data_IF_109304719387
#
_entry.id   IF_109304719387
#
_cell.length_a   1.000
_cell.length_b   1.000
_cell.length_c   1.000
_cell.angle_alpha   90.00
_cell.angle_beta   90.00
_cell.angle_gamma   90.00
#
_symmetry.space_group_name_H-M   'P 1'
#
loop_
_entity.id
_entity.type
_entity.pdbx_description
1 polymer ?
#
# COMPACT_ATOMS: atom_id res chain seq x y z
N UNK A 1 0.19 -19.64 4.42
CA UNK A 1 -0.66 -18.49 3.67
C UNK A 1 -0.42 -17.60 4.47
N UNK A 2 -0.23 -16.48 5.27
CA UNK A 2 -0.77 -15.65 6.01
C UNK A 2 -2.25 -15.39 5.64
N UNK A 3 -3.07 -15.41 6.49
CA UNK A 3 -4.62 -14.54 6.75
C UNK A 3 -4.63 -13.51 6.53
N UNK A 4 -4.96 -12.35 5.56
CA UNK A 4 -4.47 -11.13 5.54
C UNK A 4 -6.14 -10.67 5.89
N UNK A 5 -5.96 -9.57 7.21
CA UNK A 5 -7.18 -9.34 7.82
C UNK A 5 -7.32 -8.09 7.17
N UNK A 6 -8.63 -7.91 6.37
CA UNK A 6 -8.84 -6.74 5.66
C UNK A 6 -9.18 -5.82 6.71
N UNK A 7 -9.47 -5.78 7.78
CA UNK A 7 -9.81 -4.85 8.80
C UNK A 7 -8.61 -4.00 8.77
N UNK A 8 -7.45 -4.05 8.57
CA UNK A 8 -6.53 -3.48 8.86
C UNK A 8 -6.24 -1.74 7.49
N UNK A 9 -5.68 -1.33 8.04
CA UNK A 9 -5.77 0.21 6.86
C UNK A 9 -4.97 -0.52 5.87
N UNK A 10 -5.19 0.49 4.49
CA UNK A 10 -4.61 0.28 3.57
C UNK A 10 -3.63 1.10 3.10
N UNK A 11 -2.79 1.59 2.87
CA UNK A 11 -1.64 2.69 2.21
C UNK A 11 -1.50 2.54 0.79
N UNK A 12 -2.10 2.93 -0.10
CA UNK A 12 -2.20 2.91 -1.63
C UNK A 12 -1.15 4.01 -2.00
N UNK A 13 -0.37 3.51 -2.89
CA UNK A 13 1.19 4.03 -3.73
C UNK A 13 0.50 4.03 -4.74
N UNK A 14 0.47 5.05 -5.58
CA UNK A 14 0.29 5.49 -7.03
C UNK A 14 1.54 5.54 -7.95
N UNK A 15 2.47 5.97 -7.49
CA UNK A 15 4.13 6.57 -7.86
C UNK A 15 3.16 7.07 -9.16
N UNK A 16 2.38 8.39 -8.78
CA UNK A 16 1.97 9.34 -9.65
C UNK A 16 0.89 9.13 -10.76
N UNK A 17 0.65 7.67 -10.69
CA UNK A 17 -0.68 7.21 -11.50
C UNK A 17 -2.05 7.44 -11.24
N UNK A 18 -2.63 8.97 -10.97
CA UNK A 18 -3.87 9.03 -10.34
C UNK A 18 -5.17 9.13 -11.39
N UNK A 19 -4.68 8.23 -12.58
CA UNK A 19 -5.79 7.85 -13.30
C UNK A 19 -6.01 6.00 -13.50
N UNK A 20 -4.89 5.75 -12.51
CA UNK A 20 -5.75 3.96 -11.73
C UNK A 20 -5.84 3.80 -10.42
N UNK A 21 -6.13 5.38 -9.75
CA UNK A 21 -6.46 5.68 -8.42
C UNK A 21 -7.75 4.65 -8.12
N UNK A 22 -8.84 5.00 -9.14
CA UNK A 22 -9.69 4.32 -8.91
C UNK A 22 -10.27 2.80 -9.31
N UNK A 23 -9.00 2.06 -10.17
CA UNK A 23 -9.09 1.26 -10.67
C UNK A 23 -8.50 0.06 -9.70
N UNK A 24 -7.43 0.75 -8.97
CA UNK A 24 -6.64 -0.15 -7.65
C UNK A 24 -7.39 0.02 -6.48
N UNK A 25 -8.03 1.38 -6.27
CA UNK A 25 -9.38 1.16 -5.23
C UNK A 25 -10.48 -0.01 -5.20
N UNK A 26 -11.11 -0.33 -6.53
CA UNK A 26 -11.75 -1.28 -6.94
C UNK A 26 -11.00 -2.39 -6.51
N UNK A 27 -10.02 -2.38 -7.40
CA UNK A 27 -9.29 -3.97 -7.08
C UNK A 27 -8.68 -4.59 -5.60
N UNK A 28 -8.44 -3.35 -4.61
CA UNK A 28 -8.57 -3.63 -3.00
C UNK A 28 -10.03 -4.06 -2.71
N UNK A 29 -11.12 -3.33 -3.12
CA UNK A 29 -12.40 -3.64 -2.50
C UNK A 29 -12.59 -4.92 -2.81
N UNK A 30 -12.81 -5.13 -3.84
CA UNK A 30 -12.67 -6.36 -4.24
C UNK A 30 -12.41 -7.89 -3.88
N UNK A 31 -10.85 -7.77 -3.19
CA UNK A 31 -10.41 -8.30 -2.49
C UNK A 31 -10.77 -8.63 -0.67
N UNK A 32 -11.92 -7.53 -0.65
CA UNK A 32 -12.46 -7.72 0.65
C UNK A 32 -12.30 -6.55 1.81
N UNK A 33 -11.31 -5.28 1.10
CA UNK A 33 -10.70 -4.32 2.01
C UNK A 33 -12.07 -3.24 1.84
N UNK A 34 -12.24 -3.10 3.01
CA UNK A 34 -13.14 -1.89 3.17
C UNK A 34 -12.82 -0.64 2.26
N UNK A 35 -13.77 0.37 1.63
CA UNK A 35 -13.09 1.64 0.77
C UNK A 35 -12.46 2.32 2.18
N UNK A 36 -13.23 2.49 3.25
CA UNK A 36 -13.15 3.52 4.22
C UNK A 36 -11.52 3.34 4.88
N UNK A 37 -11.25 1.67 4.61
CA UNK A 37 -10.13 1.08 5.19
C UNK A 37 -8.69 1.55 4.17
N UNK A 38 -9.09 2.00 2.74
CA UNK A 38 -8.18 2.40 1.58
C UNK A 38 -7.67 3.74 1.93
N UNK A 39 -6.66 4.31 2.32
CA UNK A 39 -5.97 5.70 2.41
C UNK A 39 -5.32 5.48 1.70
N UNK A 40 -4.98 7.28 0.64
CA UNK A 40 -4.16 7.25 0.28
C UNK A 40 -2.59 7.50 0.98
N UNK A 41 -1.50 6.82 0.46
CA UNK A 41 -0.33 6.92 1.05
C UNK A 41 0.44 8.70 0.91
N UNK A 42 0.67 9.02 2.00
CA UNK A 42 2.12 10.09 2.44
C UNK A 42 3.09 10.06 2.58
N UNK A 43 3.96 10.95 2.62
CA UNK A 43 5.22 10.49 2.80
C UNK A 43 5.60 11.31 4.43
N UNK A 44 4.23 12.04 4.50
CA UNK A 44 4.93 12.85 5.85
C UNK A 44 3.51 11.66 6.99
N UNK A 45 2.89 10.52 6.72
CA UNK A 45 2.20 9.97 7.59
C UNK A 45 2.19 8.45 7.29
N UNK A 46 2.78 7.53 8.28
CA UNK A 46 2.90 6.07 7.74
C UNK A 46 1.93 5.15 8.42
N UNK A 47 2.01 3.98 8.62
CA UNK A 47 1.20 2.93 9.38
C UNK A 47 1.53 2.85 10.30
N UNK A 48 0.64 1.76 10.75
CA UNK A 48 1.64 0.86 11.69
C UNK A 48 2.13 -0.56 11.63
N UNK A 49 2.56 -1.44 12.80
CA UNK A 49 2.92 -2.36 12.53
C UNK A 49 1.58 -3.30 12.22
N UNK A 50 1.52 -4.44 11.31
CA UNK A 50 0.38 -5.15 10.93
C UNK A 50 -0.66 -4.15 10.09
N UNK A 51 -0.31 -3.15 9.59
CA UNK A 51 -1.46 -2.36 8.25
C UNK A 51 -0.43 -2.59 7.10
N UNK A 52 -1.09 -2.64 6.05
CA UNK A 52 -1.11 -2.95 4.49
C UNK A 52 -0.44 -1.93 4.09
N UNK A 53 0.52 -1.50 2.81
CA UNK A 53 0.79 -1.18 1.91
C UNK A 53 0.73 -1.73 0.41
N UNK A 54 -0.18 -1.16 0.01
CA UNK A 54 -0.59 -1.41 -1.34
C UNK A 54 -0.09 -0.29 -2.39
N UNK A 55 1.05 -0.98 -3.03
CA UNK A 55 1.81 -0.67 -4.28
C UNK A 55 1.50 -1.28 -5.96
N UNK A 56 1.10 -0.08 -6.84
CA UNK A 56 0.82 -0.02 -8.06
C UNK A 56 2.54 -0.35 -8.67
N UNK A 57 2.86 -1.94 -9.09
CA UNK A 57 3.86 -2.78 -9.36
C UNK A 57 3.65 -2.54 -11.06
N UNK A 58 5.11 -2.95 -11.04
CA UNK A 58 5.70 -3.00 -12.74
C UNK A 58 5.51 -1.27 -13.23
N UNK A 59 5.86 -0.36 -12.56
CA UNK A 59 6.28 0.70 -13.10
C UNK A 59 7.20 0.82 -14.47
N UNK A 60 6.95 1.46 -15.84
CA UNK A 60 5.92 2.58 -16.07
C UNK A 60 5.00 2.29 -15.68
N UNK A 61 4.29 0.88 -16.03
CA UNK A 61 2.71 0.66 -17.09
C UNK A 61 2.49 -0.36 -15.69
N UNK A 62 1.97 -0.01 -14.67
CA UNK A 62 1.38 -1.05 -13.56
C UNK A 62 0.49 -2.15 -13.89
N UNK A 63 0.73 -2.85 -13.63
CA UNK A 63 -0.24 -3.88 -14.29
C UNK A 63 -0.65 -4.66 -12.88
N UNK A 64 -0.09 -4.92 -11.80
CA UNK A 64 -0.61 -4.99 -10.35
C UNK A 64 -0.53 -4.88 -9.45
N UNK A 65 -0.94 -4.56 -8.23
CA UNK A 65 -0.75 -4.03 -7.01
C UNK A 65 -0.24 -4.91 -6.18
N UNK A 66 1.74 -4.55 -5.35
CA UNK A 66 1.91 -5.71 -4.37
C UNK A 66 1.02 -4.85 -3.19
N UNK A 67 0.77 -6.16 -2.30
CA UNK A 67 0.28 -5.94 -1.10
C UNK A 67 1.35 -6.32 -0.32
N UNK A 68 2.14 -5.63 0.88
CA UNK A 68 3.30 -5.81 1.65
C UNK A 68 2.29 -5.23 2.93
N UNK A 69 2.60 -6.23 3.98
CA UNK A 69 2.22 -6.13 5.41
C UNK A 69 4.01 -5.09 5.81
N UNK A 70 3.37 -3.80 6.80
CA UNK A 70 4.23 -3.64 7.85
C UNK A 70 4.39 -4.28 8.82
N UNK A 71 5.97 -4.86 8.71
CA UNK A 71 6.52 -5.71 9.82
C UNK A 71 7.15 -5.06 10.81
N UNK A 72 7.85 -3.73 10.79
CA UNK A 72 8.29 -2.56 11.63
C UNK A 72 8.38 -1.36 11.00
N UNK A 73 8.07 -0.49 12.13
CA UNK A 73 8.15 1.21 12.19
C UNK A 73 9.08 1.84 13.02
N UNK A 74 9.93 2.48 12.30
CA UNK A 74 10.97 3.09 13.15
C UNK A 74 10.89 4.76 13.07
N UNK A 75 11.04 5.32 13.80
CA UNK A 75 10.99 6.84 13.59
C UNK A 75 12.18 7.20 13.12
N UNK A 76 11.80 7.93 12.00
CA UNK A 76 13.39 8.12 11.33
C UNK A 76 12.90 9.66 10.57
N UNK A 77 13.85 10.26 10.24
CA UNK A 77 13.78 11.74 9.34
C UNK A 77 13.66 11.37 8.31
N UNK A 78 12.45 12.21 7.71
CA UNK A 78 11.72 12.04 6.41
C UNK A 78 12.79 12.60 5.38
N UNK A 79 12.93 11.63 4.11
CA UNK A 79 14.04 11.71 3.32
C UNK A 79 13.37 11.76 1.90
N UNK A 80 13.43 13.09 0.70
CA UNK A 80 13.02 13.04 0.00
C UNK A 80 11.63 12.43 -0.41
N UNK A 81 11.45 11.98 -1.40
CA UNK A 81 10.05 11.28 -1.99
C UNK A 81 9.51 10.44 -0.96
N UNK A 82 10.32 9.48 -0.33
CA UNK A 82 10.19 8.41 0.33
C UNK A 82 9.51 8.84 1.57
N UNK A 83 9.87 10.22 2.12
CA UNK A 83 9.61 10.66 3.53
C UNK A 83 9.98 10.01 5.05
N UNK A 84 9.10 9.65 5.80
CA UNK A 84 8.41 8.76 6.76
C UNK A 84 8.55 7.13 6.80
N UNK A 85 8.40 6.91 5.19
CA UNK A 85 8.47 5.58 4.98
C UNK A 85 9.59 4.91 4.74
N UNK A 86 11.27 5.71 4.42
CA UNK A 86 12.47 5.38 4.58
C UNK A 86 12.17 4.39 5.73
N UNK A 87 11.86 4.77 7.23
CA UNK A 87 11.32 3.97 8.57
C UNK A 87 10.72 2.78 8.51
N UNK A 88 9.60 2.47 7.45
CA UNK A 88 8.73 1.53 7.48
C UNK A 88 9.63 -0.05 6.92
N UNK A 89 10.09 -1.11 7.51
CA UNK A 89 9.89 -2.40 7.10
C UNK A 89 8.39 -3.00 6.73
N UNK A 90 8.61 -3.87 5.56
CA UNK A 90 7.51 -4.65 4.98
C UNK A 90 7.15 -6.00 4.34
N UNK A 91 6.84 -6.81 4.76
CA UNK A 91 7.28 -7.95 3.42
C UNK A 91 5.86 -8.30 2.47
N UNK A 92 6.23 -8.54 1.37
CA UNK A 92 5.38 -9.08 0.07
C UNK A 92 4.45 -10.12 0.53
N UNK A 93 3.30 -10.04 0.90
CA UNK A 93 2.37 -10.83 1.60
C UNK A 93 1.17 -11.43 0.68
N UNK A 94 0.94 -11.18 -0.95
CA UNK A 94 0.32 -11.12 -1.58
C UNK A 94 0.60 -10.09 -2.59
N UNK A 95 -0.45 -10.12 -4.26
CA UNK A 95 -0.62 -9.16 -5.15
C UNK A 95 -2.02 -9.67 -5.80
N UNK A 96 -2.28 -7.98 -6.83
CA UNK A 96 -3.67 -8.31 -7.25
C UNK A 96 -3.57 -7.94 -8.85
N UNK A 97 -3.74 -8.84 -9.59
CA UNK A 97 -3.55 -8.04 -11.01
C UNK A 97 -4.81 -6.97 -11.80
N UNK A 98 -3.99 -6.06 -11.85
CA UNK A 98 -4.77 -4.94 -12.03
C UNK A 98 -5.59 -5.17 -13.76
N UNK A 99 -5.18 -6.49 -14.54
CA UNK A 99 -6.39 -6.48 -15.64
C UNK A 99 -5.63 -5.45 -16.85
#
# INVERSE_FOLDING_TARGET
>A
MAEIDTQKDVYLFLHGKMDLREKATNALTAKGFPAEKITMASPNKVGNVGDYMAMLWRPPTPDQIKIQQITKVEEVEPEGMIGLWKGVSQEDIDSIPLG
#
